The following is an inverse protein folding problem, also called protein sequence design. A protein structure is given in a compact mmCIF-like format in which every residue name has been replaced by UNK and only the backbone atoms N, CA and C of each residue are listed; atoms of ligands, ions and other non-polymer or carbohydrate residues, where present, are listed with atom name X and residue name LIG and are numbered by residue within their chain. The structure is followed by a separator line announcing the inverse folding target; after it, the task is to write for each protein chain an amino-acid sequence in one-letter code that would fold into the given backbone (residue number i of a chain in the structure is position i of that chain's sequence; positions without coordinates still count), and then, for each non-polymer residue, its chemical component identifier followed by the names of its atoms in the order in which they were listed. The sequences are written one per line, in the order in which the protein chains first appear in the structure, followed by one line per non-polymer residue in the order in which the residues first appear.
data_IF_274712265874
#
_entry.id   IF_274712265874
#
_cell.length_a   1.000
_cell.length_b   1.000
_cell.length_c   1.000
_cell.angle_alpha   90.00
_cell.angle_beta   90.00
_cell.angle_gamma   90.00
#
_symmetry.space_group_name_H-M   'P 1'
#
loop_
_entity.id
_entity.type
_entity.pdbx_description
1 polymer ?
#
# COMPACT_ATOMS: atom_id res chain seq x y z
N UNK A 1 29.93 -19.94 44.78
CA UNK A 1 29.27 -20.02 43.74
C UNK A 1 27.66 -19.65 43.99
N UNK A 2 27.05 -18.92 42.68
CA UNK A 2 25.87 -18.48 42.82
C UNK A 2 25.52 -17.03 43.26
N UNK A 3 25.56 -16.13 42.56
CA UNK A 3 24.22 -15.09 41.46
C UNK A 3 24.72 -14.68 40.84
N UNK A 4 24.68 -14.94 39.51
CA UNK A 4 25.68 -14.38 38.40
C UNK A 4 23.95 -13.27 38.36
N UNK A 5 24.76 -12.21 39.09
CA UNK A 5 23.77 -11.02 38.20
C UNK A 5 23.87 -10.56 36.60
N UNK A 6 23.05 -10.97 35.86
CA UNK A 6 22.80 -11.09 34.43
C UNK A 6 22.57 -9.40 34.11
N UNK A 7 22.98 -8.43 34.64
CA UNK A 7 22.66 -7.04 34.14
C UNK A 7 23.04 -6.66 32.80
N UNK A 8 21.96 -7.63 31.87
CA UNK A 8 22.22 -7.12 30.07
C UNK A 8 21.59 -5.59 30.30
N UNK A 9 22.60 -4.83 30.68
CA UNK A 9 22.70 -3.18 29.89
C UNK A 9 22.70 -2.79 29.04
N UNK A 10 21.18 -3.25 27.79
CA UNK A 10 21.29 -2.75 26.36
C UNK A 10 20.14 -1.78 26.08
N UNK A 11 20.48 -0.67 27.20
CA UNK A 11 20.12 0.51 26.55
C UNK A 11 20.92 1.25 26.02
N UNK A 12 20.50 2.25 24.85
CA UNK A 12 21.11 3.41 24.05
C UNK A 12 21.83 2.71 22.61
N UNK A 13 20.18 2.41 21.74
CA UNK A 13 19.88 2.93 20.71
C UNK A 13 18.60 2.81 20.97
N UNK A 14 17.83 4.55 21.11
CA UNK A 14 16.87 4.14 20.67
C UNK A 14 16.25 4.11 18.93
N UNK A 15 16.22 3.32 18.25
CA UNK A 15 15.80 2.76 17.01
C UNK A 15 14.42 3.22 17.34
N UNK A 16 13.98 4.56 16.66
CA UNK A 16 12.68 5.17 16.70
C UNK A 16 11.62 3.79 15.83
N UNK A 17 10.29 3.38 16.90
CA UNK A 17 9.36 2.30 16.78
C UNK A 17 8.88 2.61 15.34
N UNK A 18 9.22 2.77 14.47
CA UNK A 18 8.71 2.69 12.78
C UNK A 18 8.82 1.46 12.14
N UNK A 19 7.51 0.79 12.02
CA UNK A 19 7.09 -0.85 12.16
C UNK A 19 6.54 -1.51 11.25
N UNK A 20 5.02 -0.33 10.74
CA UNK A 20 4.14 -1.41 10.46
C UNK A 20 2.92 -0.55 8.97
N UNK A 21 2.51 -1.59 8.47
CA UNK A 21 0.91 -1.10 8.14
C UNK A 21 -0.20 -0.70 9.36
N UNK A 22 0.01 -1.37 10.13
CA UNK A 22 -0.66 -0.82 11.59
C UNK A 22 -0.33 0.82 11.77
N UNK A 23 1.06 1.04 11.56
CA UNK A 23 1.54 2.65 12.20
C UNK A 23 1.17 3.41 11.13
N UNK A 24 1.08 3.33 9.80
CA UNK A 24 0.69 3.75 8.81
C UNK A 24 -0.82 4.04 8.79
N UNK A 25 -1.76 2.99 8.79
CA UNK A 25 -2.92 3.21 8.43
C UNK A 25 -3.42 3.65 9.99
N UNK A 26 -3.25 3.76 10.98
CA UNK A 26 -3.40 5.14 12.61
C UNK A 26 -3.36 6.18 12.03
N UNK A 27 -2.07 6.41 11.24
CA UNK A 27 -1.70 7.56 10.66
C UNK A 27 -2.58 8.25 9.33
N UNK A 28 -2.97 7.46 9.11
CA UNK A 28 -4.42 7.94 8.02
C UNK A 28 -3.23 7.91 6.50
N UNK A 29 -2.27 7.20 6.74
CA UNK A 29 -1.61 7.18 5.33
C UNK A 29 -1.74 5.54 4.56
N UNK A 30 -0.72 5.83 3.42
CA UNK A 30 -0.99 4.17 2.80
C UNK A 30 -0.04 3.17 3.06
N UNK A 31 -0.28 1.76 3.05
CA UNK A 31 0.33 0.80 3.36
C UNK A 31 1.26 0.36 2.97
N UNK A 32 1.91 0.94 1.76
CA UNK A 32 2.51 0.83 0.83
C UNK A 32 3.99 1.81 1.52
N UNK A 33 3.84 2.49 2.47
CA UNK A 33 4.84 3.75 2.57
C UNK A 33 4.09 5.12 2.49
N UNK A 34 4.72 6.07 3.60
CA UNK A 34 4.21 7.92 3.44
C UNK A 34 5.42 8.33 2.43
N UNK A 35 5.48 9.60 1.76
CA UNK A 35 6.44 10.43 1.27
C UNK A 35 6.63 11.15 2.61
N UNK A 36 6.05 11.11 3.63
CA UNK A 36 6.27 12.31 4.71
C UNK A 36 6.56 11.19 6.24
N UNK A 37 5.94 10.47 6.03
CA UNK A 37 6.06 9.42 7.24
C UNK A 37 7.38 9.05 7.34
N UNK A 38 8.43 8.40 7.92
CA UNK A 38 9.38 7.75 7.75
C UNK A 38 9.27 6.52 8.44
N UNK A 39 8.47 5.05 7.71
CA UNK A 39 8.28 3.67 7.84
C UNK A 39 8.92 2.51 7.37
N UNK A 40 9.32 1.94 8.09
CA UNK A 40 10.19 0.06 7.42
C UNK A 40 9.04 0.21 6.05
N UNK A 41 7.67 0.88 5.84
CA UNK A 41 7.11 0.01 4.44
C UNK A 41 7.24 1.22 3.32
N UNK A 42 8.00 2.34 4.09
CA UNK A 42 8.54 3.01 2.44
C UNK A 42 9.59 2.47 1.33
N UNK A 43 9.97 1.26 1.86
CA UNK A 43 10.78 0.77 1.00
C UNK A 43 9.83 -0.45 -0.22
N UNK A 44 8.34 0.27 0.18
CA UNK A 44 7.65 -0.99 -0.88
C UNK A 44 7.29 0.76 -2.07
N UNK A 45 7.34 1.33 -1.25
CA UNK A 45 6.93 3.06 -2.13
C UNK A 45 8.36 3.54 -3.10
N UNK A 46 9.26 4.07 -1.87
CA UNK A 46 10.65 4.19 -2.92
C UNK A 46 11.53 3.05 -2.23
N UNK A 47 12.08 1.68 -3.64
CA UNK A 47 13.30 1.07 -2.75
C UNK A 47 14.80 1.78 -2.48
N UNK A 48 14.89 3.32 -3.10
CA UNK A 48 15.83 4.05 -2.23
C UNK A 48 16.40 3.77 -0.68
N UNK A 49 15.06 3.97 0.05
CA UNK A 49 14.80 4.30 1.23
C UNK A 49 15.35 2.92 2.03
N UNK A 50 15.91 1.60 1.43
CA UNK A 50 15.81 0.34 1.60
C UNK A 50 17.03 0.80 2.78
N UNK A 51 18.52 1.34 2.17
CA UNK A 51 19.89 2.01 2.71
C UNK A 51 19.63 2.29 3.87
N UNK A 52 18.70 3.05 4.06
CA UNK A 52 18.33 4.24 5.60
C UNK A 52 18.32 2.92 6.52
N UNK A 53 17.81 1.74 6.50
CA UNK A 53 17.13 0.53 7.47
C UNK A 53 18.89 -0.45 8.07
N UNK A 54 18.49 -0.33 9.26
CA UNK A 54 19.78 -1.41 9.96
C UNK A 54 19.12 -2.53 9.75
N UNK A 55 19.59 -3.61 10.16
CA UNK A 55 19.26 -5.42 10.14
C UNK A 55 17.85 -5.22 10.84
N UNK A 56 17.21 -6.10 10.32
CA UNK A 56 15.43 -6.53 11.06
C UNK A 56 15.08 -7.25 10.25
N UNK A 57 13.84 -7.86 10.93
CA UNK A 57 12.86 -8.82 10.79
C UNK A 57 11.87 -8.19 10.78
N UNK A 58 10.88 -7.86 9.93
CA UNK A 58 9.50 -7.58 9.96
C UNK A 58 8.10 -8.99 9.28
N UNK A 59 7.55 -8.79 10.25
CA UNK A 59 6.57 -9.60 10.20
C UNK A 59 4.97 -9.01 10.53
N UNK A 60 3.71 -9.41 9.73
CA UNK A 60 2.64 -8.48 10.00
C UNK A 60 1.56 -10.06 9.54
N UNK A 61 0.81 -10.11 10.16
CA UNK A 61 -0.54 -10.91 10.40
C UNK A 61 -1.74 -11.03 9.36
N UNK A 62 -1.87 -9.66 8.93
CA UNK A 62 -3.17 -9.38 8.06
C UNK A 62 -4.15 -8.69 8.90
N UNK A 63 -5.78 -8.80 8.40
CA UNK A 63 -6.41 -8.83 9.08
C UNK A 63 -7.33 -9.41 9.36
N UNK A 64 -8.92 -9.71 10.37
CA UNK A 64 -9.63 -10.96 10.65
C UNK A 64 -10.33 -11.38 9.47
N UNK A 65 -10.88 -10.24 8.56
CA UNK A 65 -11.44 -10.61 6.98
C UNK A 65 -10.66 -10.94 5.72
N UNK A 66 -9.62 -10.69 5.53
CA UNK A 66 -8.29 -11.12 4.38
C UNK A 66 -7.06 -11.43 5.15
N UNK A 67 -6.78 -12.70 6.06
CA UNK A 67 -5.72 -12.73 6.78
C UNK A 67 -4.46 -13.08 5.88
N UNK A 68 -3.93 -12.06 5.46
CA UNK A 68 -2.73 -12.14 4.76
C UNK A 68 -1.22 -12.07 5.34
N UNK A 69 -0.79 -13.05 6.00
CA UNK A 69 0.55 -12.83 6.40
C UNK A 69 1.56 -12.37 5.40
N UNK A 70 2.16 -11.86 6.10
CA UNK A 70 3.57 -11.46 4.99
C UNK A 70 4.97 -10.92 5.97
N UNK A 71 6.18 -10.40 5.46
CA UNK A 71 7.23 -10.58 6.56
C UNK A 71 8.21 -10.31 5.36
N UNK A 72 9.84 -9.99 5.83
CA UNK A 72 10.75 -9.90 5.25
C UNK A 72 11.82 -9.71 6.50
N UNK A 73 12.80 -9.59 5.41
CA UNK A 73 14.39 -9.47 5.92
C UNK A 73 15.11 -7.91 5.33
N UNK A 74 15.79 -7.87 6.05
CA UNK A 74 16.90 -6.38 5.66
C UNK A 74 18.08 -6.64 6.27
N UNK A 75 19.11 -7.16 5.19
CA UNK A 75 20.34 -6.96 5.84
C UNK A 75 21.10 -6.24 5.09
N UNK A 76 22.13 -5.29 6.17
CA UNK A 76 22.96 -4.30 5.28
C UNK A 76 24.50 -4.49 5.65
N UNK A 77 25.32 -4.13 5.07
CA UNK A 77 26.82 -5.46 4.86
C UNK A 77 27.39 -3.92 4.29
N UNK A 78 28.55 -4.01 3.79
CA UNK A 78 29.49 -2.92 3.50
C UNK A 78 29.35 -2.79 1.66
N UNK A 79 28.55 -3.82 1.37
CA UNK A 79 28.56 -3.82 -0.53
C UNK A 79 27.10 -3.14 -0.93
N UNK A 80 25.89 -2.84 0.11
CA UNK A 80 24.81 -2.22 0.32
C UNK A 80 23.98 -2.54 1.13
N UNK A 81 23.01 -2.89 1.45
CA UNK A 81 21.04 -3.22 2.16
C UNK A 81 20.63 -4.19 1.21
N UNK A 82 20.22 -5.18 1.15
CA UNK A 82 19.89 -6.41 0.66
C UNK A 82 18.69 -6.20 1.40
N UNK A 83 17.02 -6.69 0.77
CA UNK A 83 15.66 -7.25 1.42
C UNK A 83 15.42 -8.30 0.76
N UNK A 84 14.26 -9.32 1.44
CA UNK A 84 13.68 -10.13 0.88
C UNK A 84 12.42 -9.86 1.36
N UNK A 85 11.26 -9.76 0.82
CA UNK A 85 9.85 -9.98 1.33
C UNK A 85 8.92 -10.96 1.10
N UNK A 86 8.63 -11.62 1.62
CA UNK A 86 7.27 -12.61 1.03
C UNK A 86 5.86 -12.24 1.31
N UNK A 87 4.70 -12.80 0.69
CA UNK A 87 3.72 -12.54 0.65
C UNK A 87 2.62 -11.29 0.75
N UNK A 88 3.86 -10.15 0.18
CA UNK A 88 3.13 -8.43 -0.08
C UNK A 88 2.32 -8.88 -1.53
N UNK A 89 1.32 -7.55 -1.55
CA UNK A 89 0.67 -7.53 -2.96
C UNK A 89 1.32 -6.64 -3.47
N UNK A 90 2.21 -6.62 -5.12
CA UNK A 90 2.44 -5.28 -5.88
C UNK A 90 1.47 -5.08 -6.34
N UNK A 91 1.69 -3.97 -6.90
CA UNK A 91 0.78 -3.19 -7.87
C UNK A 91 -0.08 -4.06 -9.24
N UNK A 92 0.22 -5.21 -9.51
CA UNK A 92 -0.12 -5.74 -10.50
C UNK A 92 -1.31 -6.56 -9.66
N UNK A 93 -0.54 -7.15 -9.06
CA UNK A 93 -1.86 -7.50 -7.91
C UNK A 93 -3.30 -6.74 -7.42
N UNK A 94 -2.93 -5.98 -6.81
CA UNK A 94 -3.74 -4.71 -6.70
C UNK A 94 -4.91 -4.13 -7.76
N UNK A 95 -4.22 -4.18 -9.03
CA UNK A 95 -4.51 -3.72 -10.50
C UNK A 95 -5.83 -4.79 -10.94
N UNK A 96 -5.21 -6.22 -10.03
CA UNK A 96 -5.96 -7.63 -11.20
C UNK A 96 -7.53 -7.14 -9.72
N UNK A 97 -6.80 -7.13 -8.26
CA UNK A 97 -8.34 -7.10 -7.73
C UNK A 97 -8.99 -5.54 -7.82
N UNK A 98 -8.54 -4.73 -8.20
CA UNK A 98 -9.39 -3.63 -8.37
C UNK A 98 -10.71 -3.66 -10.23
N UNK A 99 -9.90 -5.22 -10.74
CA UNK A 99 -10.92 -4.96 -11.49
C UNK A 99 -11.34 -6.14 -11.72
N UNK A 100 -11.87 -6.94 -10.55
CA UNK A 100 -13.29 -7.62 -9.62
C UNK A 100 -14.29 -6.37 -9.16
N UNK A 101 -14.15 -5.31 -9.12
CA UNK A 101 -14.85 -4.00 -9.24
C UNK A 101 -15.51 -3.98 -10.48
N UNK A 102 -15.19 -4.69 -11.31
CA UNK A 102 -16.17 -3.66 -12.09
C UNK A 102 -17.51 -4.03 -12.16
N UNK A 103 -18.36 -3.14 -13.46
CA UNK A 103 -19.74 -3.42 -13.38
C UNK A 103 -20.09 -5.22 -13.37
N UNK A 104 -19.64 -5.56 -14.30
CA UNK A 104 -19.78 -7.11 -14.09
C UNK A 104 -19.27 -8.39 -13.19
N UNK A 105 -18.70 -7.98 -11.98
CA UNK A 105 -18.17 -8.87 -11.15
C UNK A 105 -17.20 -9.74 -11.27
N UNK A 106 -15.86 -9.31 -12.17
CA UNK A 106 -15.60 -10.82 -12.49
C UNK A 106 -14.61 -11.53 -11.19
N UNK A 107 -14.88 -12.33 -11.22
CA UNK A 107 -14.46 -13.70 -9.93
C UNK A 107 -12.33 -13.95 -10.53
N UNK A 108 -11.79 -13.02 -10.52
CA UNK A 108 -10.20 -13.42 -10.92
C UNK A 108 -9.62 -13.85 -10.21
N UNK A 109 -8.87 -14.99 -10.44
CA UNK A 109 -7.88 -16.03 -9.39
C UNK A 109 -6.94 -15.13 -9.25
N UNK A 110 -6.10 -14.32 -8.17
CA UNK A 110 -5.39 -13.54 -7.27
C UNK A 110 -4.08 -14.29 -7.40
N UNK A 111 -2.88 -13.28 -7.56
CA UNK A 111 -1.77 -14.00 -7.36
C UNK A 111 -1.23 -14.40 -5.85
N UNK A 112 -0.98 -15.37 -5.83
CA UNK A 112 -0.09 -15.64 -4.11
C UNK A 112 1.14 -16.00 -3.67
N UNK A 113 1.71 -15.92 -3.08
CA UNK A 113 3.21 -16.24 -2.26
C UNK A 113 4.13 -15.33 -2.91
N UNK A 114 3.49 -14.02 -3.37
CA UNK A 114 4.70 -13.51 -3.92
C UNK A 114 6.00 -13.17 -3.07
N UNK A 115 7.17 -13.27 -4.14
CA UNK A 115 8.97 -13.33 -3.31
C UNK A 115 9.25 -11.39 -3.66
N UNK A 116 9.57 -10.67 -2.64
CA UNK A 116 10.56 -9.37 -2.80
C UNK A 116 11.74 -9.41 -2.89
N UNK A 117 12.57 -9.12 -3.84
CA UNK A 117 13.98 -8.77 -3.65
C UNK A 117 14.05 -7.34 -3.54
N UNK A 118 14.99 -6.49 -2.79
CA UNK A 118 15.30 -5.30 -2.70
C UNK A 118 16.85 -5.03 -2.88
N UNK A 119 17.35 -3.79 -3.16
CA UNK A 119 18.51 -3.16 -2.99
C UNK A 119 18.81 -2.56 -2.94
N UNK A 120 19.78 -2.09 -1.97
CA UNK A 120 19.51 -0.20 -2.11
C UNK A 120 21.19 0.16 -1.31
N UNK A 121 21.68 1.69 -1.91
CA UNK A 121 23.06 1.77 -1.39
C UNK A 121 22.64 3.19 -1.37
N UNK A 122 23.95 3.42 -0.29
CA UNK A 122 24.17 5.29 -0.29
C UNK A 122 25.50 5.23 -1.25
N UNK A 123 25.63 6.24 -1.67
CA UNK A 123 26.25 6.63 -2.39
C UNK A 123 26.83 8.38 -2.15
N UNK A 124 27.45 8.40 -1.13
CA UNK A 124 27.56 10.15 -0.48
C UNK A 124 26.46 10.86 -0.27
N UNK A 125 25.89 11.13 -0.58
CA UNK A 125 24.27 11.58 -0.39
C UNK A 125 23.26 11.65 -1.41
N UNK A 126 23.36 10.18 -2.15
CA UNK A 126 21.88 9.89 -2.85
C UNK A 126 22.15 8.31 -2.50
N UNK A 127 20.82 8.03 -2.53
CA UNK A 127 20.28 6.91 -1.89
C UNK A 127 19.94 6.32 -3.10
N UNK A 128 20.45 4.91 -3.60
CA UNK A 128 19.37 4.54 -4.64
C UNK A 128 18.98 3.01 -4.54
N UNK A 129 17.91 2.54 -5.12
CA UNK A 129 17.48 1.34 -4.88
C UNK A 129 16.56 0.65 -6.26
N UNK A 130 16.54 -0.64 -5.82
CA UNK A 130 15.75 -1.27 -6.86
C UNK A 130 14.81 -2.58 -6.14
N UNK A 131 13.85 -3.07 -6.82
CA UNK A 131 13.04 -3.77 -6.14
C UNK A 131 12.31 -4.81 -7.57
N UNK A 132 12.45 -6.32 -7.33
CA UNK A 132 11.58 -6.85 -8.28
C UNK A 132 10.85 -7.63 -7.88
N UNK A 133 9.28 -7.87 -7.74
CA UNK A 133 8.33 -8.60 -7.12
C UNK A 133 7.77 -9.52 -7.77
N UNK A 134 7.88 -10.75 -7.55
CA UNK A 134 7.20 -12.02 -8.53
C UNK A 134 6.50 -12.64 -7.71
N UNK A 135 4.66 -12.85 -8.75
CA UNK A 135 3.91 -14.08 -7.90
C UNK A 135 3.83 -14.71 -8.45
N UNK A 136 3.13 -15.91 -8.45
CA UNK A 136 2.40 -16.80 -8.98
C UNK A 136 2.02 -17.75 -8.31
N UNK A 137 0.98 -18.17 -8.86
CA UNK A 137 -0.55 -19.35 -8.47
C UNK A 137 -1.13 -19.83 -9.35
N UNK A 138 -1.09 -21.12 -9.22
CA UNK A 138 -2.48 -22.28 -10.23
C UNK A 138 -2.68 -23.18 -9.23
N UNK A 139 -4.46 -23.03 -10.15
CA UNK A 139 -5.10 -24.33 -9.25
C UNK A 139 -5.41 -24.97 -10.53
N UNK A 140 -5.29 -26.81 -10.32
CA UNK A 140 -5.50 -27.54 -11.09
C UNK A 140 -6.30 -28.58 -10.43
N UNK A 141 -7.66 -28.44 -10.24
CA UNK A 141 -8.23 -29.67 -9.81
C UNK A 141 -9.33 -30.21 -10.16
N UNK A 142 -9.71 -30.04 -11.72
CA UNK A 142 -10.43 -30.33 -12.57
C UNK A 142 -11.61 -30.19 -12.59
N UNK A 143 -13.10 -30.67 -13.07
CA UNK A 143 -14.11 -30.48 -13.60
C UNK A 143 -14.83 -30.13 -11.70
N UNK A 144 -14.73 -30.82 -10.35
CA UNK A 144 -15.48 -30.62 -9.19
C UNK A 144 -14.99 -29.02 -8.88
N UNK A 145 -16.58 -28.54 -9.21
CA UNK A 145 -16.97 -26.68 -9.12
C UNK A 145 -16.31 -25.96 -7.95
N UNK A 146 -15.73 -26.63 -6.77
CA UNK A 146 -14.97 -25.90 -5.99
C UNK A 146 -13.51 -24.92 -6.07
N UNK A 147 -13.24 -24.97 -7.28
CA UNK A 147 -11.71 -24.47 -7.49
C UNK A 147 -11.11 -24.51 -9.20
N UNK A 148 -11.97 -24.15 -9.91
CA UNK A 148 -11.87 -23.91 -11.38
C UNK A 148 -10.52 -23.92 -11.90
N UNK A 149 -9.92 -24.34 -12.86
CA UNK A 149 -8.66 -24.71 -13.44
C UNK A 149 -7.87 -22.79 -13.84
N UNK A 150 -7.22 -22.49 -13.20
CA UNK A 150 -7.04 -20.90 -12.68
C UNK A 150 -5.35 -20.66 -12.71
N UNK A 151 -5.08 -19.40 -13.34
CA UNK A 151 -3.50 -18.92 -13.13
C UNK A 151 -3.64 -17.61 -13.08
N UNK A 152 -2.53 -17.17 -11.97
CA UNK A 152 -2.38 -15.43 -12.30
C UNK A 152 -0.44 -15.70 -11.95
N UNK A 153 -0.14 -14.91 -12.81
CA UNK A 153 1.23 -14.36 -12.43
C UNK A 153 1.40 -12.61 -12.55
N UNK A 154 2.08 -12.22 -11.58
CA UNK A 154 2.77 -10.89 -11.53
C UNK A 154 4.00 -10.81 -11.37
N UNK A 155 4.87 -9.79 -12.26
CA UNK A 155 6.15 -9.55 -12.18
C UNK A 155 5.97 -8.06 -11.91
N UNK A 156 6.67 -7.13 -10.91
CA UNK A 156 6.27 -6.07 -10.90
C UNK A 156 8.30 -5.53 -10.87
N UNK A 157 9.02 -4.28 -11.24
CA UNK A 157 10.10 -3.93 -11.30
C UNK A 157 9.69 -2.05 -10.65
N UNK A 158 10.82 -1.73 -9.32
CA UNK A 158 10.51 -0.56 -8.85
C UNK A 158 12.09 0.21 -8.97
N UNK A 159 12.44 1.42 -9.53
CA UNK A 159 13.60 1.94 -9.13
C UNK A 159 13.01 3.14 -8.42
N UNK A 160 14.50 3.57 -7.50
CA UNK A 160 13.99 5.33 -7.02
C UNK A 160 15.52 5.67 -6.69
N UNK A 161 15.24 6.94 -5.96
CA UNK A 161 16.63 7.58 -5.83
C UNK A 161 16.02 8.83 -4.50
N UNK A 162 16.78 8.73 -4.09
CA UNK A 162 16.71 9.94 -2.88
C UNK A 162 17.86 10.80 -2.59
N UNK A 163 17.99 11.81 -2.56
CA UNK A 163 19.25 12.53 -1.98
C UNK A 163 18.47 13.68 -1.13
N UNK A 164 19.53 14.38 -0.17
CA UNK A 164 18.86 15.33 0.59
C UNK A 164 17.87 16.22 0.99
N UNK A 165 17.49 16.79 -0.49
CA UNK A 165 16.02 17.87 -1.11
C UNK A 165 14.84 16.98 -1.54
N UNK A 166 15.41 15.55 -2.22
CA UNK A 166 14.11 14.86 -3.71
C UNK A 166 14.30 13.56 -3.33
N UNK A 167 13.36 13.04 -3.50
CA UNK A 167 13.54 11.97 -4.06
C UNK A 167 12.60 11.40 -5.06
N UNK A 168 12.74 10.37 -6.61
CA UNK A 168 12.13 10.17 -7.16
C UNK A 168 12.33 8.52 -7.55
N UNK A 169 10.69 8.11 -7.70
CA UNK A 169 10.52 6.30 -7.81
C UNK A 169 10.30 6.24 -9.26
N UNK A 170 9.85 5.15 -9.47
CA UNK A 170 9.06 4.80 -10.74
C UNK A 170 8.96 2.88 -10.25
N UNK A 171 7.67 2.77 -10.62
CA UNK A 171 7.21 1.21 -10.05
C UNK A 171 6.75 0.79 -11.74
N UNK A 172 6.66 0.04 -12.15
CA UNK A 172 6.97 -0.49 -13.60
C UNK A 172 6.23 -2.08 -13.25
N UNK A 173 4.63 -2.18 -13.95
CA UNK A 173 4.47 -3.57 -13.92
C UNK A 173 4.84 -4.50 -15.47
N UNK A 174 5.96 -5.21 -15.29
CA UNK A 174 6.38 -6.30 -16.48
C UNK A 174 5.41 -7.39 -16.94
N UNK A 175 4.52 -7.95 -16.11
CA UNK A 175 3.76 -8.91 -16.38
C UNK A 175 2.39 -8.85 -15.43
N UNK A 176 0.87 -8.77 -15.83
CA UNK A 176 0.05 -8.71 -15.29
C UNK A 176 -1.16 -9.83 -15.79
N UNK A 177 -1.33 -10.98 -15.22
CA UNK A 177 -1.96 -11.75 -15.66
C UNK A 177 -2.97 -12.33 -14.90
N UNK A 178 -4.63 -12.75 -15.63
CA UNK A 178 -5.17 -13.78 -13.92
C UNK A 178 -5.81 -14.25 -15.17
N UNK A 179 -6.24 -15.31 -14.65
CA UNK A 179 -7.12 -16.50 -15.81
C UNK A 179 -8.06 -17.47 -14.51
N UNK A 180 -9.14 -17.51 -14.88
CA UNK A 180 -10.33 -18.25 -14.13
C UNK A 180 -11.20 -18.80 -14.76
N UNK A 181 -11.30 -20.60 -14.97
CA UNK A 181 -12.17 -21.10 -16.10
C UNK A 181 -13.39 -20.61 -15.70
N UNK A 182 -14.56 -20.53 -16.23
CA UNK A 182 -16.17 -20.01 -16.15
C UNK A 182 -16.78 -21.45 -16.13
N UNK A 183 -16.40 -22.27 -17.33
CA UNK A 183 -17.24 -23.61 -17.82
C UNK A 183 -15.68 -23.86 -19.02
N UNK A 184 -15.92 -25.38 -19.07
CA UNK A 184 -14.71 -25.85 -19.85
C UNK A 184 -14.78 -25.37 -20.96
N UNK A 185 -15.24 -24.10 -21.47
CA UNK A 185 -15.14 -23.67 -22.84
C UNK A 185 -14.80 -21.97 -22.97
N UNK A 186 -14.57 -21.84 -21.44
CA UNK A 186 -14.62 -20.05 -21.37
C UNK A 186 -14.17 -19.50 -20.37
N UNK A 187 -12.95 -18.67 -20.48
CA UNK A 187 -12.29 -18.03 -18.97
C UNK A 187 -12.85 -16.55 -19.11
N UNK A 188 -13.11 -16.16 -17.77
CA UNK A 188 -12.53 -15.09 -17.15
C UNK A 188 -11.41 -14.59 -17.26
N UNK A 189 -10.73 -13.51 -17.57
CA UNK A 189 -9.34 -13.22 -18.15
C UNK A 189 -9.10 -11.57 -17.91
N UNK A 190 -8.00 -11.35 -17.36
CA UNK A 190 -7.19 -10.15 -17.55
C UNK A 190 -6.22 -10.29 -17.84
N UNK A 191 -5.72 -9.49 -18.61
CA UNK A 191 -4.44 -9.04 -19.26
C UNK A 191 -4.08 -7.10 -19.34
N UNK A 192 -2.69 -7.53 -17.81
CA UNK A 192 -2.31 -6.45 -18.04
C UNK A 192 -1.16 -5.51 -19.46
N UNK A 193 -1.88 -4.51 -20.15
CA UNK A 193 -1.13 -4.12 -20.91
C UNK A 193 -0.08 -2.52 -20.54
N UNK A 194 -0.06 -2.04 -20.04
CA UNK A 194 0.62 -1.37 -19.59
C UNK A 194 0.10 -0.69 -17.72
N UNK A 195 1.04 -0.37 -16.83
CA UNK A 195 1.28 -0.35 -15.46
C UNK A 195 2.43 0.08 -15.10
N UNK A 196 2.07 2.07 -14.86
CA UNK A 196 3.31 2.46 -14.44
C UNK A 196 2.84 3.33 -13.27
N UNK A 197 3.64 3.60 -12.37
CA UNK A 197 3.72 4.96 -11.47
C UNK A 197 4.96 5.71 -11.58
N UNK A 198 5.14 6.78 -11.73
CA UNK A 198 5.74 7.65 -11.30
C UNK A 198 5.58 8.54 -10.22
N UNK A 199 6.79 8.97 -9.27
CA UNK A 199 6.53 9.46 -7.94
C UNK A 199 7.55 10.30 -7.97
N UNK A 200 7.51 11.66 -7.07
CA UNK A 200 8.46 11.85 -6.47
C UNK A 200 7.95 13.34 -5.42
N UNK A 201 9.52 13.53 -4.54
CA UNK A 201 8.98 14.48 -3.69
C UNK A 201 10.30 15.53 -3.64
N UNK A 202 9.67 16.73 -2.61
CA UNK A 202 10.80 17.70 -2.61
C UNK A 202 10.34 18.44 -1.08
N UNK A 203 11.47 18.16 -0.10
CA UNK A 203 11.20 18.76 1.17
C UNK A 203 12.00 20.80 0.54
N UNK A 204 10.86 21.15 1.08
CA UNK A 204 11.22 22.70 1.40
C UNK A 204 11.89 23.03 2.72
N UNK A 205 11.77 22.57 4.06
CA UNK A 205 12.19 22.20 5.13
C UNK A 205 12.17 21.33 5.80
N UNK A 206 12.86 20.95 6.92
CA UNK A 206 13.01 19.67 7.63
C UNK A 206 11.25 19.11 8.35
N UNK A 207 9.93 20.25 8.59
CA UNK A 207 9.18 20.06 8.46
C UNK A 207 7.85 20.03 7.40
N UNK A 208 8.35 20.39 6.07
CA UNK A 208 7.83 20.67 4.89
C UNK A 208 8.00 20.27 3.56
N UNK A 209 6.81 19.28 3.04
CA UNK A 209 7.07 18.68 1.73
C UNK A 209 5.83 18.49 0.90
N UNK A 210 6.57 18.32 -0.42
CA UNK A 210 5.41 18.43 -1.39
C UNK A 210 6.01 17.04 -2.56
N UNK A 211 4.74 16.20 -2.66
CA UNK A 211 4.84 15.15 -3.41
C UNK A 211 4.10 15.24 -4.38
N UNK A 212 4.25 14.59 -5.41
CA UNK A 212 3.42 14.53 -6.81
C UNK A 212 3.59 13.08 -7.38
N UNK A 213 2.52 12.69 -7.67
CA UNK A 213 2.22 10.54 -8.31
C UNK A 213 1.36 11.02 -9.27
N UNK A 214 1.72 10.16 -10.53
CA UNK A 214 1.12 9.51 -11.26
C UNK A 214 0.87 8.45 -11.52
N UNK A 215 -0.09 7.63 -11.71
CA UNK A 215 -0.09 6.07 -11.88
C UNK A 215 -1.39 5.93 -13.11
N UNK A 216 -0.82 4.80 -13.92
CA UNK A 216 -1.70 4.74 -14.91
C UNK A 216 -1.83 2.93 -15.31
N UNK A 217 -2.99 2.42 -15.42
CA UNK A 217 -2.98 1.48 -15.57
C UNK A 217 -3.76 0.97 -16.55
N UNK A 218 -3.64 0.08 -17.64
CA UNK A 218 -4.18 -0.03 -18.44
C UNK A 218 -4.53 -1.77 -18.76
N UNK A 219 -5.67 -2.46 -19.00
CA UNK A 219 -5.94 -4.00 -19.46
C UNK A 219 -6.96 -4.53 -20.36
N UNK A 220 -7.01 -5.32 -20.30
CA UNK A 220 -7.99 -6.13 -21.41
C UNK A 220 -8.73 -7.13 -20.49
N UNK A 221 -10.17 -7.43 -20.75
CA UNK A 221 -10.58 -8.06 -19.71
C UNK A 221 -11.86 -8.98 -21.00
N UNK A 222 -12.01 -10.09 -20.16
CA UNK A 222 -13.40 -11.03 -20.66
C UNK A 222 -14.10 -11.60 -19.35
N UNK A 223 -15.22 -11.79 -19.60
CA UNK A 223 -16.07 -12.48 -19.00
C UNK A 223 -16.40 -14.20 -18.75
N UNK A 224 -15.51 -14.53 -19.78
CA UNK A 224 -15.54 -15.73 -19.26
C UNK A 224 -17.48 -16.46 -20.33
N UNK A 225 -18.03 -15.30 -20.64
CA UNK A 225 -19.45 -15.47 -21.23
C UNK A 225 -19.31 -15.31 -23.06
N UNK A 226 -18.68 -14.51 -23.50
CA UNK A 226 -18.45 -14.31 -24.89
C UNK A 226 -19.71 -13.21 -24.95
N UNK A 227 -19.81 -12.49 -24.04
CA UNK A 227 -20.97 -11.51 -23.99
C UNK A 227 -20.54 -9.99 -23.39
N UNK A 228 -19.37 -10.19 -23.19
CA UNK A 228 -18.52 -8.97 -22.11
C UNK A 228 -16.79 -8.81 -22.16
N UNK A 229 -16.52 -8.27 -23.49
CA UNK A 229 -14.96 -8.13 -23.50
C UNK A 229 -14.84 -6.92 -23.75
N UNK A 230 -13.59 -6.43 -23.44
CA UNK A 230 -13.39 -5.08 -23.64
C UNK A 230 -11.60 -4.47 -23.20
N UNK A 231 -11.40 -3.20 -23.02
CA UNK A 231 -10.56 -2.81 -21.87
C UNK A 231 -10.97 -1.43 -20.94
N UNK A 232 -9.72 -1.60 -20.46
CA UNK A 232 -9.77 -0.44 -19.41
C UNK A 232 -8.53 0.07 -19.53
N UNK A 233 -8.72 1.27 -19.11
CA UNK A 233 -8.12 2.59 -18.81
C UNK A 233 -8.34 3.16 -17.82
N UNK A 234 -6.88 3.66 -16.59
CA UNK A 234 -7.16 3.95 -15.62
C UNK A 234 -5.71 5.22 -15.12
N UNK A 235 -5.90 6.74 -14.90
CA UNK A 235 -5.39 7.48 -14.94
C UNK A 235 -5.31 7.72 -13.30
N UNK A 236 -4.19 7.86 -12.71
CA UNK A 236 -4.52 9.08 -11.24
C UNK A 236 -3.32 10.01 -10.98
N UNK A 237 -3.38 11.44 -10.89
CA UNK A 237 -2.74 12.22 -10.80
C UNK A 237 -2.84 12.67 -9.28
N UNK A 238 -1.68 12.72 -8.82
CA UNK A 238 -1.95 13.07 -6.97
C UNK A 238 -0.81 14.20 -6.77
N UNK A 239 -1.07 15.20 -5.94
CA UNK A 239 -0.15 15.91 -5.30
C UNK A 239 -0.76 16.37 -4.02
N UNK A 240 0.36 16.22 -3.03
CA UNK A 240 0.38 16.24 -1.62
C UNK A 240 1.21 17.38 -1.05
N UNK A 241 0.94 18.09 -0.17
CA UNK A 241 1.20 19.14 0.56
C UNK A 241 1.27 18.44 1.96
N UNK A 242 2.63 18.40 2.83
CA UNK A 242 2.62 17.33 3.95
C UNK A 242 3.52 18.66 4.94
N UNK A 243 2.97 19.20 6.17
CA UNK A 243 3.78 19.61 7.24
C UNK A 243 3.54 19.19 8.69
N UNK A 244 4.96 19.28 9.20
CA UNK A 244 4.95 18.71 10.87
C UNK A 244 4.62 20.17 11.29
N UNK A 245 3.26 20.20 12.02
CA UNK A 245 3.17 21.34 13.37
C UNK A 245 4.22 22.13 14.46
N UNK A 246 4.55 20.61 14.90
CA UNK A 246 5.13 20.27 15.84
C UNK A 246 5.75 19.18 16.43
N UNK A 247 6.99 19.31 17.58
CA UNK A 247 7.31 17.86 17.71
C UNK A 247 8.45 17.46 17.23
N UNK A 248 8.92 15.98 17.57
CA UNK A 248 10.24 15.27 17.33
C UNK A 248 9.87 14.30 17.26
N UNK A 249 10.87 12.98 17.80
CA UNK A 249 10.84 11.95 17.47
C UNK A 249 9.81 11.27 18.85
N UNK A 250 9.90 11.87 19.88
CA UNK A 250 8.74 11.00 20.40
C UNK A 250 7.55 11.72 20.58
N UNK A 251 7.44 13.00 20.39
CA UNK A 251 5.61 12.88 19.90
C UNK A 251 5.72 13.91 18.88
N UNK A 252 4.87 13.79 17.99
CA UNK A 252 4.89 14.90 16.25
C UNK A 252 3.18 15.12 15.76
N UNK A 253 3.01 16.63 15.08
CA UNK A 253 1.84 16.36 15.05
C UNK A 253 1.85 17.01 13.99
N UNK A 254 0.89 16.42 12.42
CA UNK A 254 1.42 17.11 11.30
C UNK A 254 -0.21 16.67 10.32
N UNK A 255 -0.40 17.86 9.65
CA UNK A 255 -1.19 17.67 8.91
C UNK A 255 -0.56 17.45 7.17
N UNK A 256 -2.12 16.62 6.06
CA UNK A 256 -1.79 16.39 4.95
C UNK A 256 -2.92 17.49 4.20
N UNK A 257 -2.60 18.02 2.88
CA UNK A 257 -3.81 18.33 2.58
C UNK A 257 -3.04 17.68 0.52
N UNK A 258 -3.92 17.20 0.20
CA UNK A 258 -4.02 16.19 -0.87
C UNK A 258 -4.67 16.72 -1.94
N UNK A 259 -4.68 16.81 -3.27
CA UNK A 259 -5.63 17.25 -4.44
C UNK A 259 -5.29 16.06 -5.30
N UNK A 260 -6.43 14.91 -5.30
CA UNK A 260 -6.20 13.88 -6.60
C UNK A 260 -7.00 13.76 -7.54
N UNK A 261 -7.03 13.77 -8.81
CA UNK A 261 -7.85 13.61 -9.91
C UNK A 261 -7.36 12.24 -10.65
N UNK A 262 -8.80 11.56 -10.62
CA UNK A 262 -8.42 10.05 -11.04
C UNK A 262 -10.04 9.85 -12.38
N UNK A 263 -9.09 9.02 -13.27
CA UNK A 263 -10.23 8.94 -14.61
C UNK A 263 -10.16 7.43 -14.65
N UNK A 264 -11.41 7.19 -14.71
CA UNK A 264 -11.72 5.79 -15.58
C UNK A 264 -12.47 5.69 -16.46
N UNK A 265 -11.87 4.67 -17.45
CA UNK A 265 -12.70 4.39 -18.72
C UNK A 265 -13.00 3.08 -18.65
N UNK A 266 -13.92 2.47 -19.29
CA UNK A 266 -14.23 0.86 -19.90
C UNK A 266 -14.73 0.66 -20.80
N UNK A 267 -13.84 0.92 -22.12
CA UNK A 267 -14.57 0.60 -23.30
C UNK A 267 -14.95 -0.78 -23.54
N UNK A 268 -16.34 -1.15 -24.13
CA UNK A 268 -16.87 -2.86 -24.27
C UNK A 268 -16.59 -3.07 -25.70
N UNK A 269 -16.23 -4.19 -26.22
CA UNK A 269 -16.17 -4.59 -27.65
C UNK A 269 -17.46 -4.96 -28.17
N UNK A 270 -18.48 -5.41 -27.49
CA UNK A 270 -19.55 -5.99 -27.75
C UNK A 270 -21.15 -5.37 -27.81
N UNK A 271 -21.95 -4.86 -28.24
CA UNK A 271 -23.57 -4.28 -28.42
C UNK A 271 -24.20 -4.29 -26.82
N UNK A 272 -23.72 -5.43 -25.71
CA UNK A 272 -24.41 -5.11 -24.50
C UNK A 272 -24.01 -4.85 -23.50
N UNK A 273 -23.05 -4.00 -23.26
CA UNK A 273 -22.54 -2.85 -22.46
C UNK A 273 -22.27 -1.66 -22.50
N UNK A 274 -22.65 -0.67 -21.81
CA UNK A 274 -22.67 0.46 -22.48
C UNK A 274 -20.77 1.24 -21.84
N UNK A 275 -19.82 1.90 -22.94
CA UNK A 275 -19.14 2.43 -22.52
C UNK A 275 -19.13 3.61 -21.02
N UNK A 276 -18.30 2.85 -20.00
CA UNK A 276 -18.14 3.85 -18.95
C UNK A 276 -17.08 4.89 -19.02
N UNK A 277 -17.32 6.11 -18.44
CA UNK A 277 -16.30 7.07 -18.27
C UNK A 277 -16.83 7.62 -16.50
N UNK A 278 -15.51 7.06 -15.44
CA UNK A 278 -15.65 7.45 -14.29
C UNK A 278 -14.55 8.29 -13.74
N UNK A 279 -14.81 10.00 -13.54
CA UNK A 279 -14.22 11.37 -13.54
C UNK A 279 -14.34 11.44 -12.05
N UNK A 280 -13.23 11.73 -11.13
CA UNK A 280 -13.30 12.05 -9.71
C UNK A 280 -12.00 13.04 -9.57
N UNK A 281 -12.44 13.76 -8.71
CA UNK A 281 -11.48 14.61 -7.98
C UNK A 281 -11.99 15.12 -6.62
N UNK A 282 -10.92 15.15 -5.77
CA UNK A 282 -11.08 15.23 -4.31
C UNK A 282 -10.14 15.52 -3.82
N UNK A 283 -10.35 15.96 -2.57
CA UNK A 283 -9.25 17.37 -1.78
C UNK A 283 -9.01 16.42 0.24
N UNK A 284 -8.72 15.57 -0.19
CA UNK A 284 -7.90 14.84 1.56
C UNK A 284 -7.56 15.58 2.03
N UNK A 285 -7.89 16.20 3.52
CA UNK A 285 -6.98 16.54 4.44
C UNK A 285 -6.89 15.39 5.17
N UNK A 286 -5.85 15.16 6.00
CA UNK A 286 -5.37 14.24 6.58
C UNK A 286 -4.52 15.42 8.40
N UNK A 287 -5.22 15.11 9.69
CA UNK A 287 -4.57 15.63 10.73
C UNK A 287 -4.14 14.22 11.83
N UNK A 288 -3.15 13.76 11.93
CA UNK A 288 -2.63 12.92 12.79
C UNK A 288 -1.47 13.06 13.62
N UNK A 289 -1.26 12.47 14.35
CA UNK A 289 -0.13 12.73 15.42
C UNK A 289 0.34 10.82 16.29
N UNK A 290 1.49 11.19 16.61
CA UNK A 290 1.99 10.31 16.93
C UNK A 290 2.63 10.47 18.63
N UNK A 291 2.87 9.79 19.60
CA UNK A 291 3.39 10.56 20.95
C UNK A 291 3.63 9.02 21.70
N UNK A 292 5.49 8.79 22.49
CA UNK A 292 5.73 8.07 23.40
C UNK A 292 4.91 8.45 24.78
N UNK A 293 4.13 7.48 24.70
CA UNK A 293 3.76 7.87 26.23
C UNK A 293 4.38 7.72 27.71
N UNK A 294 4.95 6.49 27.20
CA UNK A 294 5.97 5.60 28.18
C UNK A 294 7.18 5.32 27.10
N UNK A 295 8.49 4.92 27.55
CA UNK A 295 9.44 3.83 26.86
C UNK A 295 8.39 3.19 26.08
N UNK A 296 7.85 2.09 26.55
CA UNK A 296 7.42 0.67 26.13
C UNK A 296 5.92 0.81 25.53
N UNK A 297 5.11 2.25 25.40
CA UNK A 297 4.35 2.50 24.55
C UNK A 297 3.93 4.13 23.69
N UNK A 298 4.03 3.60 22.74
CA UNK A 298 3.52 4.81 21.97
C UNK A 298 2.19 4.86 21.19
N UNK A 299 1.53 5.87 21.09
CA UNK A 299 -0.32 6.07 20.96
C UNK A 299 0.13 7.10 19.67
N UNK A 300 -0.95 6.29 19.07
CA UNK A 300 -0.84 7.11 17.70
C UNK A 300 -2.95 7.49 17.07
N UNK A 301 -2.96 8.67 16.69
CA UNK A 301 -4.35 8.87 15.83
C UNK A 301 -4.27 9.47 14.73
N UNK A 302 -5.15 9.55 13.76
CA UNK A 302 -5.79 10.68 12.67
C UNK A 302 -6.84 10.67 12.47
N UNK A 303 -7.49 11.77 11.84
CA UNK A 303 -8.21 11.76 11.18
C UNK A 303 -8.54 12.15 9.73
N UNK A 304 -8.99 11.60 8.86
CA UNK A 304 -8.83 11.91 7.46
C UNK A 304 -10.94 12.22 6.61
N UNK A 305 -10.50 13.35 5.94
CA UNK A 305 -11.97 13.82 5.12
C UNK A 305 -11.71 14.66 3.92
N UNK A 306 -12.59 14.04 2.90
CA UNK A 306 -12.97 15.03 1.63
C UNK A 306 -13.08 16.39 2.29
N UNK A 307 -12.91 17.52 1.88
CA UNK A 307 -13.10 18.85 2.18
C UNK A 307 -13.73 19.51 0.89
N UNK A 308 -13.72 20.37 0.76
CA UNK A 308 -14.24 21.35 -0.34
C UNK A 308 -14.61 20.88 -2.02
N UNK A 309 -13.54 19.96 -1.87
CA UNK A 309 -13.59 19.27 -3.91
C UNK A 309 -13.93 17.78 -3.32
N UNK A 310 -15.32 17.21 -3.65
CA UNK A 310 -15.62 15.59 -3.56
C UNK A 310 -16.38 15.75 -4.99
N UNK A 311 -16.02 15.83 -6.25
CA UNK A 311 -16.95 15.69 -7.44
C UNK A 311 -16.38 14.69 -7.97
N UNK A 312 -17.45 13.51 -8.42
CA UNK A 312 -17.72 12.28 -9.31
C UNK A 312 -18.24 12.72 -10.09
N UNK A 313 -17.97 12.45 -11.28
CA UNK A 313 -18.61 12.83 -12.96
C UNK A 313 -18.39 11.56 -13.22
N UNK A 314 -19.72 10.85 -13.36
CA UNK A 314 -20.30 9.08 -13.95
C UNK A 314 -21.14 9.25 -15.03
N UNK A 315 -20.50 8.67 -15.79
CA UNK A 315 -21.25 8.57 -17.41
C UNK A 315 -21.27 6.91 -17.66
N UNK A 316 -22.11 6.55 -18.61
CA UNK A 316 -22.46 5.33 -19.11
C UNK A 316 -23.38 5.95 -20.49
N UNK A 317 -24.25 5.05 -21.22
CA UNK A 317 -24.85 5.77 -21.99
C UNK A 317 -26.16 6.21 -21.85
N UNK A 318 -26.63 5.24 -21.31
CA UNK A 318 -28.42 5.85 -20.60
C UNK A 318 -27.63 7.14 -19.49
N UNK A 319 -27.01 6.83 -18.13
CA UNK A 319 -27.11 7.68 -17.40
C UNK A 319 -26.15 8.78 -17.15
N UNK A 320 -26.41 10.17 -17.09
CA UNK A 320 -24.79 10.81 -16.29
C UNK A 320 -25.41 11.52 -15.05
N UNK A 321 -24.50 11.26 -14.09
CA UNK A 321 -24.59 11.36 -13.01
C UNK A 321 -23.72 12.41 -12.08
N UNK A 322 -23.79 13.39 -12.00
CA UNK A 322 -23.34 14.07 -10.90
C UNK A 322 -23.41 13.89 -9.69
N UNK A 323 -22.60 13.56 -8.62
CA UNK A 323 -22.62 13.35 -7.18
C UNK A 323 -21.43 14.22 -6.45
N UNK A 324 -21.44 15.03 -5.61
CA UNK A 324 -20.54 15.06 -4.46
C UNK A 324 -21.00 14.17 -3.31
N UNK A 325 -19.89 13.37 -3.00
CA UNK A 325 -20.02 12.56 -1.52
C UNK A 325 -20.33 13.58 -0.48
N UNK A 326 -20.61 12.83 0.43
CA UNK A 326 -21.57 14.27 1.57
C UNK A 326 -20.83 12.89 3.61
N UNK A 327 -20.38 12.35 3.25
CA UNK A 327 -19.75 11.83 4.52
C UNK A 327 -18.81 11.10 4.33
N UNK A 328 -17.40 11.10 4.52
CA UNK A 328 -16.23 10.06 4.37
C UNK A 328 -15.26 10.35 5.53
N UNK A 329 -15.46 11.10 6.51
CA UNK A 329 -14.43 11.00 7.39
C UNK A 329 -14.01 10.05 8.42
N UNK A 330 -13.09 9.77 8.37
CA UNK A 330 -12.62 8.49 8.73
C UNK A 330 -11.77 8.68 10.40
N UNK A 331 -11.71 7.97 11.22
CA UNK A 331 -10.83 7.97 12.59
C UNK A 331 -10.34 7.02 12.34
N UNK A 332 -8.88 7.52 12.59
CA UNK A 332 -7.76 5.77 12.76
C UNK A 332 -7.74 6.08 14.63
N UNK A 333 -7.24 5.42 15.07
CA UNK A 333 -6.41 4.76 16.14
C UNK A 333 -4.97 3.61 16.27
N UNK A 334 -4.35 3.77 16.86
CA UNK A 334 -3.17 2.62 17.08
C UNK A 334 -2.38 2.89 17.85
N UNK A 335 -1.91 1.77 18.36
CA UNK A 335 -0.66 1.88 19.21
C UNK A 335 0.87 0.92 18.86
N UNK A 336 1.48 1.23 19.53
CA UNK A 336 3.08 0.54 19.44
C UNK A 336 3.51 0.03 21.03
N UNK A 337 3.74 -1.46 21.03
CA UNK A 337 4.48 -1.61 22.36
C UNK A 337 6.24 -1.82 21.71
N UNK A 338 7.34 -1.29 22.51
CA UNK A 338 7.86 -1.61 22.73
C UNK A 338 9.11 -1.74 23.61
N UNK A 339 9.63 -3.36 23.35
CA UNK A 339 10.54 -3.89 23.90
C UNK A 339 11.97 -3.55 23.76
N UNK A 340 12.92 -2.71 24.07
CA UNK A 340 14.08 -2.31 23.55
C UNK A 340 14.42 -2.88 21.53
N UNK A 341 14.45 -4.27 21.12
CA UNK A 341 14.78 -4.53 20.13
C UNK A 341 13.69 -4.77 19.40
N UNK A 342 12.35 -5.17 19.80
CA UNK A 342 11.24 -5.53 19.40
C UNK A 342 10.35 -4.72 19.71
N UNK A 343 9.56 -4.69 18.44
CA UNK A 343 8.40 -3.41 18.64
C UNK A 343 7.04 -4.29 17.83
N UNK A 344 6.20 -4.28 18.58
CA UNK A 344 4.56 -4.85 18.15
C UNK A 344 3.79 -3.47 17.93
N UNK A 345 3.87 -3.34 16.67
CA UNK A 345 2.74 -2.48 16.50
C UNK A 345 1.01 -2.99 16.26
N UNK A 346 0.10 -2.49 16.37
CA UNK A 346 -1.59 -2.34 16.27
C UNK A 346 -2.11 -1.22 15.78
N UNK A 347 -3.24 -1.25 15.15
CA UNK A 347 -4.16 -0.09 14.58
C UNK A 347 -5.51 -1.05 15.26
N UNK A 348 -6.26 -0.36 15.77
CA UNK A 348 -7.87 -0.39 16.54
C UNK A 348 -8.49 0.04 14.55
N UNK A 349 -9.30 -0.81 14.12
CA UNK A 349 -9.90 -0.92 12.89
C UNK A 349 -10.59 0.70 12.99
N UNK A 350 -9.89 1.65 11.96
CA UNK A 350 -10.48 2.85 11.14
C UNK A 350 -11.56 2.91 11.13
N UNK A 351 -12.61 4.09 12.15
CA UNK A 351 -14.09 4.33 12.22
C UNK A 351 -14.38 5.09 10.66
N UNK A 352 -14.40 4.18 9.51
CA UNK A 352 -15.08 5.12 8.66
C UNK A 352 -16.94 5.40 8.87
N UNK A 353 -17.28 6.36 8.20
CA UNK A 353 -18.71 6.88 8.29
C UNK A 353 -19.98 5.80 8.57
N UNK A 354 -20.31 6.32 9.97
CA UNK A 354 -21.84 5.33 9.66
C UNK A 354 -21.49 4.29 11.08
N UNK A 355 -20.53 4.12 11.16
CA UNK A 355 -20.21 2.82 12.39
C UNK A 355 -20.15 3.67 13.91
N UNK A 356 -19.44 4.50 13.80
CA UNK A 356 -18.78 4.14 15.24
C UNK A 356 -17.80 4.00 16.09
N UNK A 357 -17.71 3.04 15.36
CA UNK A 357 -17.41 1.68 16.24
C UNK A 357 -15.46 1.45 16.08
N UNK A 358 -14.89 1.72 17.48
CA UNK A 358 -13.64 1.38 17.40
C UNK A 358 -13.40 -0.24 18.06
N UNK A 359 -13.60 -1.15 17.24
CA UNK A 359 -13.47 -2.31 16.70
C UNK A 359 -12.32 -2.85 17.70
N UNK A 360 -12.10 -3.13 18.50
CA UNK A 360 -11.25 -4.20 19.44
C UNK A 360 -10.86 -5.65 18.85
N UNK A 361 -11.63 -6.16 18.11
CA UNK A 361 -11.22 -7.28 17.76
C UNK A 361 -10.45 -7.20 16.71
N UNK A 362 -10.27 -5.85 15.82
CA UNK A 362 -8.72 -5.99 14.82
C UNK A 362 -7.90 -5.46 15.69
N UNK A 363 -7.61 -5.09 16.56
CA UNK A 363 -6.08 -4.99 17.67
C UNK A 363 -5.65 -5.92 17.55
N UNK A 364 -5.69 -7.29 17.44
CA UNK A 364 -4.85 -8.51 17.23
C UNK A 364 -4.43 -8.74 16.12
N UNK A 365 -5.80 -8.83 15.09
CA UNK A 365 -5.89 -9.19 13.81
C UNK A 365 -5.49 -8.63 13.25
N UNK A 366 -4.82 -7.03 12.77
CA UNK A 366 -3.81 -6.07 12.38
C UNK A 366 -2.54 -5.80 13.53
N UNK A 367 -1.95 -7.22 13.57
CA UNK A 367 -0.51 -6.73 14.41
C UNK A 367 0.78 -6.54 13.38
N UNK A 368 1.74 -5.85 13.63
CA UNK A 368 3.11 -6.14 13.12
C UNK A 368 4.09 -6.22 14.17
N UNK A 369 5.02 -7.54 13.85
CA UNK A 369 6.43 -7.45 14.32
C UNK A 369 7.66 -7.39 13.78
N UNK A 370 8.21 -6.68 14.90
CA UNK A 370 9.42 -6.25 14.16
C UNK A 370 10.73 -6.56 15.43
N UNK A 371 11.99 -6.60 14.79
CA UNK A 371 12.77 -6.98 15.59
C UNK A 371 14.26 -6.83 14.80
N UNK A 372 15.22 -5.40 15.49
CA UNK A 372 16.23 -4.66 14.80
C UNK A 372 17.60 -5.45 15.64
N UNK A 373 18.65 -5.76 14.79
CA UNK A 373 19.57 -6.69 15.39
C UNK A 373 21.41 -6.40 14.98
#
# INVERSE_FOLDING_TARGET
MKFIICFIGILTASSVSMASKARLEALGQDTNGSYFIMDNRNIFLNPASISGFENQINLEVGNSVSPKAEGGLINKSSFGTLGLHLGRYGMGAQNIMSAELTPTSLTLFKPQNSVELLYGKELSNINIGFALLYANSSSDTGETVNLPDSTSTVTTFRAGVEANKFGALLVYGLTEESKTENTATTNIEYDGKNSIKLGGYYNFTDNTKLSAEIKQVDFNFDDGTGTVTGERGSQEIGINFYNKLTGDEDYFVFYTIGLTQAEYTVDYDQVAADDIEDKRMYLPIVIGGEAKVKEWLTLRASVKQNTMIDDVDYKDNVNNKKTSNIDDTVVAAGLGLNFGRVTIDSVFAGVSSGSGKIDGNEFLAKTAFKYTY
#
